data_IF_661110085100
#
_entry.id   IF_661110085100
#
_cell.length_a   1.000
_cell.length_b   1.000
_cell.length_c   1.000
_cell.angle_alpha   90.00
_cell.angle_beta   90.00
_cell.angle_gamma   90.00
#
_symmetry.space_group_name_H-M   'P 1'
#
loop_
_entity.id
_entity.type
_entity.pdbx_description
1 polymer ?
#
# COMPACT_ATOMS: atom_id res chain seq x y z
N UNK A 1 -22.49 -0.38 1.72
CA UNK A 1 -21.90 -0.89 0.94
C UNK A 1 -20.68 -1.92 2.57
N UNK A 2 -20.54 -3.52 2.59
CA UNK A 2 -20.12 -3.84 3.18
C UNK A 2 -18.37 -4.03 3.56
N UNK A 3 -18.14 -3.43 4.65
CA UNK A 3 -16.13 -3.61 3.89
C UNK A 3 -15.59 -4.87 4.30
N UNK A 4 -14.36 -4.95 3.74
CA UNK A 4 -13.93 -6.46 3.86
C UNK A 4 -13.34 -7.22 5.09
N UNK A 5 -13.84 -8.19 5.46
CA UNK A 5 -13.24 -8.20 7.02
C UNK A 5 -11.84 -9.30 6.61
N UNK A 6 -11.52 -8.78 7.92
CA UNK A 6 -10.29 -9.01 7.98
C UNK A 6 -9.78 -9.47 9.16
N UNK A 7 -8.57 -10.26 9.97
CA UNK A 7 -8.37 -10.35 11.31
C UNK A 7 -7.00 -10.79 11.47
N UNK A 8 -6.48 -10.55 12.63
CA UNK A 8 -4.88 -10.26 13.20
C UNK A 8 -4.08 -11.64 12.68
N UNK A 9 -5.22 -12.90 12.75
CA UNK A 9 -4.46 -14.00 12.41
C UNK A 9 -3.93 -13.86 10.66
N UNK A 10 -4.96 -13.47 10.11
CA UNK A 10 -5.00 -13.10 8.73
C UNK A 10 -3.58 -12.08 8.12
N UNK A 11 -3.59 -11.11 9.09
CA UNK A 11 -2.06 -10.33 8.73
C UNK A 11 -1.08 -11.47 9.12
N UNK A 12 -0.73 -12.18 10.18
CA UNK A 12 -0.10 -12.75 10.76
C UNK A 12 0.37 -13.96 9.65
N UNK A 13 -0.56 -14.17 9.29
CA UNK A 13 -0.12 -15.53 7.90
C UNK A 13 0.52 -14.92 6.71
N UNK A 14 0.14 -13.52 6.10
CA UNK A 14 0.38 -12.66 5.66
C UNK A 14 1.71 -12.15 5.32
N UNK A 15 2.49 -12.19 6.55
CA UNK A 15 3.99 -11.86 7.12
C UNK A 15 3.79 -10.30 7.44
N UNK A 16 2.40 -10.01 7.25
CA UNK A 16 2.49 -8.27 7.69
C UNK A 16 3.00 -7.57 8.82
N UNK A 17 3.49 -8.64 10.21
CA UNK A 17 4.53 -8.21 10.68
C UNK A 17 5.92 -8.02 10.88
N UNK A 18 6.49 -8.66 9.38
CA UNK A 18 7.89 -8.25 9.37
C UNK A 18 8.16 -6.71 9.02
N UNK A 19 8.97 -6.43 9.64
CA UNK A 19 9.79 -4.94 9.26
C UNK A 19 10.85 -5.38 8.66
N UNK A 20 11.85 -3.84 8.92
CA UNK A 20 13.09 -4.29 8.64
C UNK A 20 14.08 -4.88 9.69
N UNK A 21 15.21 -5.34 8.77
CA UNK A 21 16.19 -5.73 9.57
C UNK A 21 16.80 -4.90 10.81
N UNK A 22 17.16 -5.02 12.15
CA UNK A 22 17.01 -4.02 13.10
C UNK A 22 18.01 -2.47 12.67
N UNK A 23 19.03 -2.87 12.42
CA UNK A 23 20.21 -2.07 11.70
C UNK A 23 19.73 -1.09 10.76
N UNK A 24 18.28 -1.31 9.89
CA UNK A 24 18.28 -0.10 9.47
C UNK A 24 16.77 0.05 8.98
N UNK A 25 16.33 0.22 10.64
CA UNK A 25 14.99 0.85 10.98
C UNK A 25 15.13 1.98 11.19
N UNK A 26 14.01 2.79 11.06
CA UNK A 26 13.74 4.11 10.65
C UNK A 26 13.11 4.45 12.63
N UNK A 27 13.57 5.22 13.53
CA UNK A 27 13.00 5.37 14.63
C UNK A 27 11.98 6.07 14.52
N UNK A 28 11.34 6.78 14.03
CA UNK A 28 10.36 7.35 14.05
C UNK A 28 9.22 6.21 13.69
N UNK A 29 9.47 4.92 13.53
CA UNK A 29 8.14 3.53 13.78
C UNK A 29 8.70 2.96 15.27
N UNK A 30 9.37 3.59 15.90
CA UNK A 30 9.47 2.94 17.51
C UNK A 30 7.91 2.84 18.05
N UNK A 31 7.21 3.78 17.85
CA UNK A 31 5.79 3.41 18.76
C UNK A 31 5.15 2.31 17.72
N UNK A 32 5.10 1.98 16.41
CA UNK A 32 4.76 1.09 16.14
C UNK A 32 5.49 -0.91 16.16
N UNK A 33 6.39 -0.63 16.47
CA UNK A 33 7.53 -1.58 16.66
C UNK A 33 7.10 -2.50 17.81
N UNK A 34 6.38 -3.98 18.06
CA UNK A 34 6.67 -4.63 19.49
C UNK A 34 7.50 -5.07 19.63
N UNK A 35 8.66 -5.27 18.60
CA UNK A 35 10.00 -5.68 19.65
C UNK A 35 10.49 -6.67 18.22
N UNK A 36 11.96 -7.10 18.59
CA UNK A 36 12.36 -7.65 17.27
C UNK A 36 13.16 -9.37 17.17
N UNK A 37 13.23 -10.29 17.03
CA UNK A 37 13.54 -11.36 16.61
C UNK A 37 14.27 -11.67 15.42
N UNK A 38 15.44 -12.40 15.61
CA UNK A 38 16.41 -12.86 14.93
C UNK A 38 16.93 -11.19 14.28
N UNK A 39 16.93 -10.72 14.69
CA UNK A 39 17.24 -9.15 14.49
C UNK A 39 15.96 -8.36 13.66
N UNK A 40 15.43 -9.21 13.18
CA UNK A 40 14.35 -8.22 12.41
C UNK A 40 12.96 -7.56 13.71
N UNK A 41 12.62 -6.40 13.33
CA UNK A 41 11.90 -5.70 13.74
C UNK A 41 10.47 -6.03 13.57
N UNK A 42 9.80 -6.87 14.89
CA UNK A 42 8.24 -7.19 14.07
C UNK A 42 7.43 -5.96 14.94
N UNK A 43 6.29 -5.60 13.76
CA UNK A 43 5.42 -4.74 14.04
C UNK A 43 4.28 -5.19 15.05
N UNK A 44 3.61 -4.12 15.57
CA UNK A 44 2.53 -4.09 16.67
C UNK A 44 1.27 -5.00 16.16
N UNK A 45 0.70 -5.35 15.08
CA UNK A 45 -0.43 -5.63 14.76
C UNK A 45 -2.01 -5.22 15.56
N UNK A 46 -1.61 -5.35 16.88
CA UNK A 46 -2.96 -4.76 17.25
C UNK A 46 -2.98 -3.00 17.06
N UNK A 47 -1.92 -2.82 17.07
CA UNK A 47 -2.52 -1.40 16.21
C UNK A 47 -2.71 -1.12 14.70
N UNK A 48 -2.04 -1.88 13.91
CA UNK A 48 -2.23 -2.22 12.97
C UNK A 48 -3.74 -2.91 12.12
N UNK A 49 -4.33 -3.00 13.33
CA UNK A 49 -5.53 -3.78 13.06
C UNK A 49 -6.60 -2.33 12.42
N UNK A 50 -6.82 -1.47 13.81
CA UNK A 50 -7.60 -0.87 13.66
C UNK A 50 -7.20 0.73 12.44
N UNK A 51 -5.79 0.58 12.47
CA UNK A 51 -5.56 1.40 11.39
C UNK A 51 -5.89 1.08 10.18
N UNK A 52 -5.60 -0.28 9.61
CA UNK A 52 -6.19 -1.25 8.60
C UNK A 52 -8.03 -0.47 8.18
N UNK A 53 -8.61 -0.59 9.23
CA UNK A 53 -9.83 -0.68 9.20
C UNK A 53 -10.19 1.19 8.94
N UNK A 54 -9.89 1.86 9.48
CA UNK A 54 -9.68 3.31 9.00
C UNK A 54 -9.03 3.29 7.85
N UNK A 55 -8.14 2.92 7.47
CA UNK A 55 -8.17 3.06 6.06
C UNK A 55 -9.26 2.80 4.88
N UNK A 56 -9.59 1.35 4.98
CA UNK A 56 -10.48 0.87 3.92
C UNK A 56 -11.66 1.56 4.56
N UNK A 57 -12.23 2.42 5.65
CA UNK A 57 -13.28 3.10 5.39
C UNK A 57 -12.90 4.47 4.74
N UNK A 58 -11.95 5.04 4.89
CA UNK A 58 -11.42 5.99 3.82
C UNK A 58 -11.52 5.85 2.97
N UNK A 59 -11.43 5.12 2.25
CA UNK A 59 -11.09 4.59 0.50
C UNK A 59 -12.59 4.02 0.35
N UNK A 60 -13.64 3.72 1.24
CA UNK A 60 -14.76 3.23 0.78
C UNK A 60 -15.53 4.41 0.88
N UNK A 61 -15.42 5.67 1.63
CA UNK A 61 -16.10 7.09 1.43
C UNK A 61 -15.63 7.49 0.28
N UNK A 62 -14.04 8.00 -0.35
CA UNK A 62 -14.13 8.86 -1.42
C UNK A 62 -14.78 7.76 -2.24
N UNK A 63 -14.57 6.65 -2.81
CA UNK A 63 -15.20 5.81 -3.48
C UNK A 63 -16.79 6.53 -3.87
N UNK A 64 -17.40 6.66 -2.36
CA UNK A 64 -18.79 6.49 -2.27
C UNK A 64 -19.10 7.76 -2.88
N UNK A 65 -18.24 9.01 -3.05
CA UNK A 65 -17.95 10.17 -3.55
C UNK A 65 -17.71 10.71 -4.73
N UNK A 66 -17.88 9.24 -5.64
CA UNK A 66 -17.42 9.51 -6.82
C UNK A 66 -15.68 9.46 -6.76
N UNK A 67 -15.73 9.32 -5.73
CA UNK A 67 -13.17 9.54 -6.31
C UNK A 67 -13.07 8.27 -6.71
N UNK A 68 -11.60 8.59 -6.84
CA UNK A 68 -11.11 7.13 -7.96
C UNK A 68 -9.87 6.98 -7.00
N UNK A 69 -9.52 5.60 -7.12
CA UNK A 69 -8.30 5.18 -6.74
C UNK A 69 -7.02 5.01 -7.43
N UNK A 70 -5.93 5.31 -6.97
CA UNK A 70 -4.64 4.99 -7.02
C UNK A 70 -3.88 4.10 -6.47
N UNK A 71 -4.22 2.97 -6.93
CA UNK A 71 -3.31 1.66 -6.19
C UNK A 71 -1.42 2.05 -6.57
N UNK A 72 -0.61 2.38 -5.75
CA UNK A 72 0.85 2.18 -5.94
C UNK A 72 1.51 1.58 -5.16
N UNK A 73 2.36 0.35 -6.31
CA UNK A 73 3.20 -0.40 -5.27
C UNK A 73 4.39 -1.02 -6.50
N UNK A 74 5.35 -0.07 -6.19
CA UNK A 74 6.21 -0.14 -7.43
C UNK A 74 7.50 -1.41 -6.58
N UNK A 75 7.49 -1.69 -5.88
CA UNK A 75 8.14 -3.05 -5.22
C UNK A 75 7.69 -4.04 -5.95
N UNK A 76 8.98 -5.09 -6.62
CA UNK A 76 9.03 -6.01 -7.14
C UNK A 76 7.72 -7.14 -6.57
N UNK A 77 7.46 -7.21 -5.44
CA UNK A 77 6.52 -8.14 -4.73
C UNK A 77 5.55 -7.60 -4.79
N UNK A 78 5.06 -6.07 -4.73
CA UNK A 78 3.65 -5.82 -4.51
C UNK A 78 3.33 -5.72 -6.56
N UNK A 79 3.93 -5.92 -7.19
CA UNK A 79 3.41 -4.99 -8.51
C UNK A 79 2.42 -5.64 -8.72
N UNK A 80 2.59 -7.06 -9.56
CA UNK A 80 1.69 -8.24 -9.67
C UNK A 80 0.46 -8.11 -8.83
N UNK A 81 0.62 -7.81 -7.52
CA UNK A 81 -1.21 -8.06 -6.33
C UNK A 81 -1.24 -6.04 -6.84
N UNK A 82 -0.52 -5.09 -6.70
CA UNK A 82 -1.21 -4.18 -7.43
C UNK A 82 -2.07 -4.28 -8.23
N UNK A 83 -1.60 -4.42 -9.66
CA UNK A 83 -2.01 -5.01 -10.62
C UNK A 83 -2.94 -5.41 -10.61
N UNK A 84 -3.43 -6.68 -10.46
CA UNK A 84 -4.67 -7.32 -10.43
C UNK A 84 -5.83 -7.03 -9.46
N UNK A 85 -5.01 -6.16 -8.49
CA UNK A 85 -6.05 -5.65 -7.54
C UNK A 85 -6.85 -4.59 -7.91
N UNK A 86 -6.26 -3.70 -8.28
CA UNK A 86 -6.79 -2.31 -9.22
C UNK A 86 -7.75 -2.71 -10.17
N UNK A 87 -7.50 -3.86 -11.18
CA UNK A 87 -7.89 -4.63 -12.47
C UNK A 87 -9.21 -5.02 -12.29
N UNK A 88 -9.04 -5.48 -10.84
CA UNK A 88 -10.30 -6.48 -10.69
C UNK A 88 -11.32 -5.15 -9.93
N UNK A 89 -11.67 -4.01 -9.65
CA UNK A 89 -11.81 -2.97 -9.52
C UNK A 89 -12.52 -1.89 -10.71
N UNK A 90 -11.51 -1.85 -10.81
CA UNK A 90 -11.27 -1.23 -12.57
C UNK A 90 -10.65 0.59 -11.92
N UNK A 91 -9.90 0.50 -11.38
CA UNK A 91 -9.48 1.64 -10.66
C UNK A 91 -8.14 1.52 -11.59
N UNK A 92 -7.45 2.78 -11.27
CA UNK A 92 -5.71 3.10 -11.55
C UNK A 92 -4.81 2.55 -10.79
N UNK A 93 -3.81 2.15 -11.33
CA UNK A 93 -2.40 1.55 -10.87
C UNK A 93 -1.19 2.20 -11.28
N UNK A 94 -0.09 2.54 -10.16
CA UNK A 94 0.87 2.29 -11.07
C UNK A 94 2.18 1.23 -10.26
N UNK A 95 2.64 0.49 -10.73
CA UNK A 95 3.17 -0.77 -10.45
C UNK A 95 4.49 -0.87 -10.78
N UNK A 96 5.27 -0.12 -11.82
CA UNK A 96 6.21 -0.20 -12.46
C UNK A 96 7.72 1.24 -11.67
N UNK A 97 7.32 2.28 -12.14
CA UNK A 97 7.90 3.42 -11.88
C UNK A 97 7.29 4.46 -11.03
N UNK A 98 7.40 5.36 -9.89
CA UNK A 98 7.24 6.20 -9.55
C UNK A 98 7.90 7.54 -10.12
N UNK A 99 7.20 8.01 -11.31
CA UNK A 99 7.74 9.35 -11.78
C UNK A 99 8.06 10.63 -11.01
N UNK A 100 9.01 11.15 -10.66
CA UNK A 100 9.21 12.35 -10.29
C UNK A 100 8.21 13.09 -10.51
N UNK A 101 7.58 14.30 -9.71
CA UNK A 101 6.37 14.73 -9.80
C UNK A 101 4.97 14.11 -10.55
N UNK A 102 4.76 12.70 -9.95
CA UNK A 102 3.36 12.14 -10.76
C UNK A 102 2.56 13.12 -9.82
N UNK A 103 2.38 13.49 -8.66
CA UNK A 103 1.34 14.57 -8.19
C UNK A 103 1.62 15.84 -8.64
N UNK A 104 2.29 16.76 -8.52
CA UNK A 104 2.81 17.79 -8.68
C UNK A 104 2.56 18.70 -10.35
N UNK A 105 3.31 17.44 -11.10
CA UNK A 105 3.26 17.85 -12.51
C UNK A 105 2.50 16.52 -13.40
N UNK A 106 1.07 16.30 -13.26
CA UNK A 106 0.45 15.29 -13.64
C UNK A 106 0.74 15.22 -15.14
N UNK A 107 0.61 16.86 -15.95
CA UNK A 107 0.21 16.71 -17.28
C UNK A 107 1.62 15.84 -17.93
N UNK A 108 2.70 16.68 -17.56
CA UNK A 108 4.05 15.79 -18.30
C UNK A 108 4.35 14.19 -17.72
N UNK A 109 3.82 13.87 -16.65
CA UNK A 109 4.00 12.80 -16.37
C UNK A 109 2.89 11.59 -17.03
N UNK A 110 1.33 12.34 -17.32
CA UNK A 110 0.36 11.48 -18.09
C UNK A 110 0.95 11.08 -19.92
N UNK A 111 1.65 12.41 -20.35
CA UNK A 111 2.61 12.24 -21.30
C UNK A 111 3.43 11.37 -21.27
N UNK A 112 4.26 11.12 -20.94
CA UNK A 112 5.54 10.19 -20.57
C UNK A 112 4.68 8.60 -20.20
N UNK A 113 3.51 8.71 -19.62
CA UNK A 113 2.90 7.23 -19.44
C UNK A 113 2.47 6.56 -20.67
N UNK A 114 1.70 7.53 -21.28
CA UNK A 114 0.70 7.52 -22.30
C UNK A 114 1.79 6.84 -23.57
N UNK A 115 3.17 7.77 -23.82
CA UNK A 115 3.77 6.70 -24.92
C UNK A 115 4.66 5.90 -24.12
N UNK A 116 4.76 5.99 -23.26
CA UNK A 116 5.29 4.21 -22.48
C UNK A 116 4.80 3.19 -22.84
N UNK A 117 3.06 3.50 -22.57
CA UNK A 117 1.36 2.40 -23.01
C UNK A 117 1.47 1.79 -24.08
N UNK A 118 2.05 2.92 -25.34
CA UNK A 118 2.35 2.78 -26.94
C UNK A 118 2.95 1.92 -27.17
N UNK A 119 3.87 1.47 -26.29
CA UNK A 119 5.10 0.66 -26.91
C UNK A 119 5.11 -0.76 -26.32
#
# INVERSE_FOLDING_TARGET
MTLPAFTMRQLLEAGVHFGHQSHRWNPKMQNFIFGSRNKIHILDLAQTVPMLHQALVATSDAVAKGGRVLFVGTKRQASDAIADAAKRCAQYYVNSRWLGGTLTNWKTCLLYTSDAADE
#
